data_IF_553453123822
#
_entry.id   IF_553453123822
#
_cell.length_a   1.000
_cell.length_b   1.000
_cell.length_c   1.000
_cell.angle_alpha   90.00
_cell.angle_beta   90.00
_cell.angle_gamma   90.00
#
_symmetry.space_group_name_H-M   'P 1'
#
loop_
_entity.id
_entity.type
_entity.pdbx_description
1 polymer ?
#
# COMPACT_ATOMS: atom_id res chain seq x y z
N UNK A 1 32.08 -31.87 -9.67
CA UNK A 1 30.66 -31.57 -9.83
C UNK A 1 30.13 -31.82 -8.94
N UNK A 2 29.08 -31.33 -8.11
CA UNK A 2 28.37 -31.21 -6.63
C UNK A 2 27.35 -31.50 -7.16
N UNK A 3 26.32 -32.34 -6.39
CA UNK A 3 25.01 -32.24 -5.94
C UNK A 3 24.79 -32.30 -5.07
N UNK A 4 23.05 -31.32 -4.83
CA UNK A 4 22.73 -31.06 -3.56
C UNK A 4 21.06 -31.39 -4.02
N UNK A 5 20.61 -32.10 -2.84
CA UNK A 5 18.95 -32.31 -2.91
C UNK A 5 18.41 -31.15 -1.55
N UNK A 6 17.15 -30.94 -2.07
CA UNK A 6 16.49 -29.94 -0.95
C UNK A 6 15.25 -30.28 -1.34
N UNK A 7 14.99 -30.35 0.15
CA UNK A 7 13.65 -30.45 0.90
C UNK A 7 12.36 -29.63 0.94
N UNK A 8 11.19 -29.30 0.51
CA UNK A 8 10.26 -28.70 0.53
C UNK A 8 9.40 -29.16 2.04
N UNK A 9 9.29 -28.79 2.60
CA UNK A 9 8.98 -29.08 4.25
C UNK A 9 7.44 -28.06 4.65
N UNK A 10 6.57 -28.75 4.76
CA UNK A 10 5.36 -28.07 5.15
C UNK A 10 4.43 -27.45 3.88
N UNK A 11 4.79 -27.44 2.84
CA UNK A 11 4.58 -26.73 1.41
C UNK A 11 4.56 -27.98 0.38
N UNK A 12 2.78 -27.44 -0.61
CA UNK A 12 2.64 -28.53 -1.25
C UNK A 12 3.45 -27.83 -2.26
N UNK A 13 3.76 -29.13 -2.95
CA UNK A 13 4.96 -29.08 -4.10
C UNK A 13 4.33 -28.39 -5.45
N UNK A 14 3.01 -28.59 -5.69
CA UNK A 14 2.82 -27.74 -7.02
C UNK A 14 2.50 -26.46 -6.55
N UNK A 15 2.39 -25.77 -5.68
CA UNK A 15 2.89 -24.04 -5.13
C UNK A 15 3.41 -23.86 -5.76
N UNK A 16 4.72 -24.50 -5.34
CA UNK A 16 6.16 -23.81 -5.83
C UNK A 16 6.56 -24.39 -7.31
N UNK A 17 6.28 -25.36 -7.62
CA UNK A 17 6.61 -26.32 -8.84
C UNK A 17 5.93 -25.51 -10.12
N UNK A 18 4.30 -25.29 -9.52
CA UNK A 18 3.90 -24.29 -10.52
C UNK A 18 2.40 -25.99 -11.11
N UNK A 19 1.51 -25.44 -12.15
CA UNK A 19 0.89 -26.92 -12.84
C UNK A 19 1.78 -26.96 -13.88
N UNK A 20 1.77 -28.52 -14.11
CA UNK A 20 2.68 -28.91 -15.22
C UNK A 20 4.24 -28.73 -15.04
N UNK A 21 4.82 -28.11 -13.98
CA UNK A 21 5.67 -27.92 -13.67
C UNK A 21 6.64 -26.79 -14.25
N UNK A 22 5.47 -26.01 -14.84
CA UNK A 22 5.75 -24.07 -15.26
C UNK A 22 6.90 -23.09 -14.61
N UNK A 23 6.54 -23.34 -13.27
CA UNK A 23 7.80 -22.60 -11.81
C UNK A 23 9.31 -23.17 -12.85
N UNK A 24 9.03 -24.75 -12.51
CA UNK A 24 10.80 -25.23 -13.21
C UNK A 24 11.22 -24.90 -14.25
N UNK A 25 10.14 -24.87 -15.11
CA UNK A 25 10.65 -24.47 -16.39
C UNK A 25 11.18 -23.42 -16.54
N UNK A 26 10.73 -22.11 -15.75
CA UNK A 26 11.52 -20.82 -15.79
C UNK A 26 12.96 -21.01 -15.13
N UNK A 27 12.81 -21.93 -14.16
CA UNK A 27 14.26 -21.64 -13.15
C UNK A 27 15.24 -22.86 -14.09
N UNK A 28 14.84 -23.65 -15.03
CA UNK A 28 15.90 -24.43 -15.56
C UNK A 28 16.50 -23.40 -16.50
N UNK A 29 15.19 -22.25 -17.52
CA UNK A 29 16.04 -21.11 -17.87
C UNK A 29 16.73 -20.46 -17.98
N UNK A 30 16.69 -20.09 -16.45
CA UNK A 30 17.59 -19.17 -15.80
C UNK A 30 18.86 -20.01 -15.17
N UNK A 31 18.87 -21.46 -14.93
CA UNK A 31 20.35 -21.53 -14.46
C UNK A 31 20.45 -22.65 -15.76
N UNK A 32 21.16 -22.65 -16.59
CA UNK A 32 20.99 -23.38 -17.94
C UNK A 32 22.29 -24.24 -17.43
N UNK A 33 23.25 -23.52 -16.46
CA UNK A 33 24.36 -24.62 -16.49
C UNK A 33 24.05 -25.74 -15.23
N UNK A 34 22.90 -25.56 -14.75
CA UNK A 34 22.81 -26.62 -13.81
C UNK A 34 21.60 -27.99 -14.12
N UNK A 35 21.37 -29.11 -13.80
CA UNK A 35 20.46 -29.82 -13.72
C UNK A 35 19.84 -30.10 -12.79
N UNK A 36 18.07 -29.45 -13.06
CA UNK A 36 17.36 -29.38 -11.84
C UNK A 36 16.16 -30.78 -11.99
N UNK A 37 16.23 -31.25 -11.45
CA UNK A 37 15.03 -32.43 -11.24
C UNK A 37 14.31 -32.53 -9.91
N UNK A 38 12.76 -31.98 -10.24
CA UNK A 38 11.61 -32.13 -9.09
C UNK A 38 11.09 -33.70 -9.11
N UNK A 39 11.04 -34.25 -7.92
CA UNK A 39 10.06 -35.43 -7.84
C UNK A 39 9.86 -35.32 -6.45
N UNK A 40 8.24 -35.18 -5.98
CA UNK A 40 7.26 -35.18 -5.10
C UNK A 40 7.88 -34.28 -4.57
N UNK A 41 8.46 -34.08 -2.83
CA UNK A 41 8.23 -32.59 -2.10
C UNK A 41 10.17 -32.04 -2.42
N UNK A 42 11.03 -33.04 -3.19
CA UNK A 42 12.65 -33.12 -3.00
C UNK A 42 12.77 -32.13 -4.36
N UNK A 43 13.65 -31.04 -4.91
CA UNK A 43 14.10 -30.79 -5.56
C UNK A 43 15.68 -31.18 -5.78
N UNK A 44 16.05 -31.88 -6.69
CA UNK A 44 17.80 -32.53 -6.70
C UNK A 44 18.73 -31.26 -7.69
N UNK A 45 19.65 -30.69 -7.63
CA UNK A 45 20.34 -30.46 -8.51
C UNK A 45 21.76 -30.63 -8.45
N UNK A 46 22.30 -30.25 -9.95
CA UNK A 46 23.62 -31.04 -10.14
C UNK A 46 24.17 -29.59 -10.96
N UNK A 47 25.42 -29.17 -10.53
CA UNK A 47 25.96 -28.53 -11.41
C UNK A 47 27.01 -28.07 -10.40
N UNK A 48 28.36 -26.96 -10.73
CA UNK A 48 29.30 -26.20 -10.04
C UNK A 48 28.56 -26.04 -8.36
N UNK A 49 29.61 -25.87 -7.76
CA UNK A 49 29.09 -25.79 -6.07
C UNK A 49 28.24 -24.11 -6.01
N UNK A 50 29.05 -22.98 -6.96
CA UNK A 50 28.55 -21.69 -6.90
C UNK A 50 27.32 -21.60 -7.67
N UNK A 51 27.11 -22.40 -8.11
CA UNK A 51 25.88 -22.31 -9.43
C UNK A 51 24.68 -23.09 -8.29
N UNK A 52 24.56 -24.37 -7.76
CA UNK A 52 24.30 -24.47 -6.72
C UNK A 52 23.39 -24.07 -5.67
N UNK A 53 25.05 -23.44 -4.91
CA UNK A 53 24.55 -22.27 -3.47
C UNK A 53 23.51 -21.16 -4.16
N UNK A 54 23.88 -20.66 -5.47
CA UNK A 54 22.57 -19.38 -5.85
C UNK A 54 21.89 -20.06 -6.17
N UNK A 55 21.72 -21.31 -6.96
CA UNK A 55 20.27 -21.44 -7.33
C UNK A 55 19.56 -21.57 -5.77
N UNK A 56 19.86 -22.13 -4.81
CA UNK A 56 19.47 -22.38 -3.19
C UNK A 56 18.86 -21.18 -2.50
N UNK A 57 19.91 -20.20 -2.52
CA UNK A 57 19.45 -18.77 -2.30
C UNK A 57 18.02 -18.24 -2.86
N UNK A 58 18.01 -17.99 -4.34
CA UNK A 58 16.91 -18.32 -4.79
C UNK A 58 15.50 -19.09 -4.88
N UNK A 59 15.78 -19.76 -4.58
CA UNK A 59 14.66 -21.08 -4.54
C UNK A 59 14.29 -20.69 -2.70
N UNK A 60 14.76 -20.05 -1.53
CA UNK A 60 14.94 -19.98 -0.80
C UNK A 60 14.06 -18.74 -0.28
N UNK A 61 14.66 -17.61 -1.57
CA UNK A 61 13.60 -16.05 -2.03
C UNK A 61 12.34 -16.42 -2.05
N UNK A 62 11.67 -17.72 -3.36
CA UNK A 62 10.98 -18.13 -3.93
C UNK A 62 9.82 -18.34 -2.41
N UNK A 63 10.46 -19.39 -1.83
CA UNK A 63 9.38 -20.37 -0.54
C UNK A 63 9.64 -18.93 0.41
N UNK A 64 10.32 -18.25 0.84
CA UNK A 64 10.17 -17.12 1.79
C UNK A 64 8.90 -15.92 1.12
N UNK A 65 8.53 -15.59 -0.20
CA UNK A 65 7.73 -15.13 -0.88
C UNK A 65 6.41 -15.93 -0.68
N UNK A 66 6.40 -17.28 -1.02
CA UNK A 66 5.05 -17.88 -1.35
C UNK A 66 4.80 -18.08 0.52
N UNK A 67 5.43 -18.58 1.30
CA UNK A 67 5.01 -18.38 2.66
C UNK A 67 4.24 -17.16 3.28
N UNK A 68 4.82 -15.44 2.88
CA UNK A 68 4.29 -14.47 3.33
C UNK A 68 3.17 -14.08 2.74
N UNK A 69 2.74 -14.65 0.75
CA UNK A 69 2.05 -14.21 0.10
C UNK A 69 0.83 -14.74 -0.53
N UNK A 70 1.34 -16.71 0.28
CA UNK A 70 0.61 -17.77 -0.50
C UNK A 70 0.30 -18.12 -2.08
N UNK A 71 1.17 -17.61 -2.89
CA UNK A 71 1.06 -17.16 -4.23
C UNK A 71 2.21 -17.47 -4.76
N UNK A 72 2.78 -17.71 -5.99
CA UNK A 72 3.80 -17.62 -7.28
C UNK A 72 3.85 -17.22 -8.06
N UNK A 73 3.54 -16.47 -8.81
CA UNK A 73 3.19 -15.58 -9.83
C UNK A 73 4.40 -16.27 -10.56
N UNK A 74 4.43 -16.06 -11.98
CA UNK A 74 5.52 -16.14 -13.04
C UNK A 74 6.61 -14.87 -13.03
N UNK A 75 5.61 -13.66 -13.16
CA UNK A 75 6.25 -12.56 -12.99
C UNK A 75 6.90 -12.02 -11.37
N UNK A 76 6.38 -12.45 -10.46
CA UNK A 76 7.18 -12.58 -9.28
C UNK A 76 8.28 -13.65 -9.06
N UNK A 77 8.32 -14.74 -9.94
CA UNK A 77 9.68 -15.82 -9.73
C UNK A 77 10.40 -14.84 -10.46
N UNK A 78 9.96 -14.44 -11.92
CA UNK A 78 11.29 -13.64 -12.42
C UNK A 78 11.96 -12.80 -12.15
N UNK A 79 10.81 -11.57 -11.38
CA UNK A 79 11.67 -10.48 -10.24
C UNK A 79 12.55 -10.95 -9.31
N UNK A 80 12.21 -12.21 -8.50
CA UNK A 80 12.90 -12.82 -7.60
C UNK A 80 13.93 -13.73 -7.71
N UNK A 81 14.32 -14.22 -9.16
CA UNK A 81 15.34 -14.55 -10.14
C UNK A 81 16.32 -13.49 -10.49
N UNK A 82 15.98 -12.30 -11.03
CA UNK A 82 16.81 -11.27 -11.63
C UNK A 82 17.12 -10.10 -10.88
N UNK A 83 16.34 -10.17 -9.84
CA UNK A 83 17.11 -9.35 -8.45
C UNK A 83 17.90 -9.89 -7.37
N UNK A 84 19.07 -9.86 -7.65
CA UNK A 84 20.30 -10.68 -6.68
C UNK A 84 20.30 -9.74 -5.67
N UNK A 85 20.66 -10.33 -3.99
CA UNK A 85 21.00 -9.59 -3.31
C UNK A 85 20.36 -8.59 -2.72
N UNK A 86 19.62 -8.15 -1.71
CA UNK A 86 20.35 -6.87 -0.81
C UNK A 86 18.72 -6.81 0.37
N UNK A 87 19.66 -8.24 1.16
CA UNK A 87 19.08 -8.22 2.93
C UNK A 87 19.81 -7.07 4.11
N UNK A 88 20.90 -6.56 3.35
CA UNK A 88 21.88 -5.44 3.68
C UNK A 88 22.23 -4.32 3.22
N UNK A 89 21.59 -3.19 3.94
CA UNK A 89 23.02 -1.78 3.91
C UNK A 89 23.14 -1.24 2.28
N UNK A 90 22.15 -0.31 2.69
CA UNK A 90 22.63 1.23 1.61
C UNK A 90 22.86 0.78 -0.05
N UNK A 91 21.66 1.65 0.08
CA UNK A 91 21.70 2.55 -1.48
C UNK A 91 22.21 2.11 -2.85
N UNK A 92 21.60 2.17 -3.94
CA UNK A 92 21.31 2.75 -4.96
C UNK A 92 20.56 1.76 -6.27
N UNK A 93 19.31 1.93 -6.58
CA UNK A 93 18.74 1.71 -7.27
C UNK A 93 16.35 1.07 -7.25
N UNK A 94 16.92 0.96 -6.12
CA UNK A 94 15.51 0.71 -5.28
C UNK A 94 14.37 1.32 -6.41
N UNK A 95 14.45 2.74 -6.91
CA UNK A 95 13.37 3.07 -6.99
C UNK A 95 12.32 3.39 -8.58
N UNK A 96 12.93 2.65 -9.35
CA UNK A 96 12.38 2.64 -10.65
C UNK A 96 11.20 2.09 -10.46
N UNK A 97 10.66 0.89 -9.93
CA UNK A 97 9.42 -0.75 -9.85
C UNK A 97 9.23 -1.29 -8.72
N UNK A 98 9.07 -0.16 -7.56
CA UNK A 98 8.55 -1.05 -5.89
C UNK A 98 7.28 -1.16 -6.36
N UNK A 99 6.52 -2.40 -6.38
CA UNK A 99 5.01 -3.02 -6.37
C UNK A 99 4.56 -2.82 -4.55
N UNK A 100 3.63 -1.78 -4.65
CA UNK A 100 2.96 -1.64 -3.39
C UNK A 100 2.06 -2.84 -2.57
N UNK A 101 1.36 -3.10 -3.75
CA UNK A 101 0.02 -3.99 -3.90
C UNK A 101 -0.15 -4.55 -4.71
N UNK A 102 -0.02 -6.16 -4.76
CA UNK A 102 -0.64 -7.45 -5.71
C UNK A 102 -1.87 -7.36 -5.08
N UNK A 103 -3.08 -7.05 -5.75
CA UNK A 103 -4.18 -6.78 -6.06
C UNK A 103 -5.09 -7.91 -6.60
N UNK A 104 -6.29 -8.08 -6.44
CA UNK A 104 -6.98 -9.20 -7.38
C UNK A 104 -6.94 -9.44 -8.54
N UNK A 105 -7.44 -10.38 -9.25
CA UNK A 105 -7.23 -10.50 -10.94
C UNK A 105 -5.98 -9.91 -11.24
N UNK A 106 -5.06 -10.03 -10.73
CA UNK A 106 -3.78 -9.96 -11.15
C UNK A 106 -3.32 -8.15 -11.25
N UNK A 107 -4.02 -7.46 -10.80
CA UNK A 107 -4.02 -5.62 -10.49
C UNK A 107 -2.26 -5.93 -9.82
N UNK A 108 -1.76 -4.88 -10.42
CA UNK A 108 -0.12 -4.44 -10.04
C UNK A 108 -0.22 -2.86 -9.49
N UNK A 109 -0.63 -2.53 -8.28
CA UNK A 109 -0.36 -1.43 -7.69
C UNK A 109 1.16 -0.91 -7.30
N UNK A 110 1.45 0.00 -8.36
CA UNK A 110 3.25 0.59 -8.10
C UNK A 110 3.06 2.16 -8.39
N UNK A 111 3.76 3.16 -7.88
CA UNK A 111 4.12 4.15 -7.61
C UNK A 111 4.76 4.27 -9.11
N UNK A 112 4.27 5.02 -10.05
CA UNK A 112 4.13 5.18 -11.71
C UNK A 112 5.22 6.15 -12.60
N UNK A 113 4.39 7.87 -11.29
CA UNK A 113 4.96 9.13 -11.51
C UNK A 113 6.04 9.18 -10.51
N UNK A 114 6.86 10.17 -10.40
CA UNK A 114 7.93 10.57 -9.75
C UNK A 114 7.27 11.05 -8.14
N UNK A 115 6.06 12.37 -8.16
CA UNK A 115 5.78 12.48 -7.41
C UNK A 115 5.14 11.70 -6.47
N UNK A 116 4.26 10.41 -7.08
CA UNK A 116 3.67 9.09 -6.14
C UNK A 116 4.77 8.62 -5.91
N UNK A 117 6.10 8.39 -6.40
CA UNK A 117 7.31 7.91 -5.96
C UNK A 117 8.14 8.38 -4.47
N UNK A 118 7.91 10.06 -4.56
CA UNK A 118 8.10 10.73 -3.18
C UNK A 118 7.24 10.82 -2.59
N UNK A 119 5.71 10.32 -2.45
CA UNK A 119 4.52 9.80 -1.60
C UNK A 119 5.17 8.78 -0.59
N UNK A 120 5.57 7.36 -1.70
CA UNK A 120 5.42 6.10 -0.92
C UNK A 120 7.37 6.40 -0.33
N UNK A 121 8.09 6.73 -0.45
CA UNK A 121 9.72 7.17 0.09
C UNK A 121 9.07 8.15 1.10
N UNK A 122 8.44 9.35 0.96
CA UNK A 122 7.81 9.90 1.93
C UNK A 122 7.19 9.72 3.41
N UNK A 123 6.54 8.40 2.61
CA UNK A 123 5.60 8.07 3.63
C UNK A 123 6.11 7.24 4.89
N UNK A 124 7.42 6.34 4.20
CA UNK A 124 8.59 5.39 4.69
C UNK A 124 9.47 6.33 5.99
N UNK A 125 9.49 7.60 6.10
CA UNK A 125 10.15 8.17 6.50
C UNK A 125 9.65 9.48 7.99
N UNK A 126 8.29 9.64 7.50
CA UNK A 126 7.45 10.64 8.30
C UNK A 126 6.31 10.05 8.52
N UNK A 127 5.58 10.73 9.51
CA UNK A 127 4.47 10.30 10.69
C UNK A 127 3.35 10.74 9.99
N UNK A 128 3.70 12.48 9.01
CA UNK A 128 2.62 13.17 8.45
C UNK A 128 2.71 13.45 7.13
N UNK A 129 1.84 13.04 6.13
CA UNK A 129 2.37 13.70 5.16
C UNK A 129 1.43 14.31 4.07
N UNK A 130 0.99 15.47 3.89
CA UNK A 130 0.63 16.43 2.76
C UNK A 130 0.92 15.99 1.36
N UNK A 131 0.08 15.28 0.63
CA UNK A 131 0.08 15.02 -1.45
C UNK A 131 -0.95 15.87 -1.51
N UNK A 132 -0.48 17.24 -2.02
CA UNK A 132 -1.00 18.31 -2.40
C UNK A 132 -0.60 18.73 -4.19
N UNK A 133 -2.21 18.29 -5.19
CA UNK A 133 -2.02 18.26 -6.46
C UNK A 133 -2.91 18.34 -7.07
N UNK A 134 -3.19 18.18 -8.39
CA UNK A 134 -4.52 17.99 -9.34
C UNK A 134 -4.93 16.96 -9.12
N UNK A 135 -6.76 16.61 -9.78
CA UNK A 135 -6.90 16.13 -9.72
C UNK A 135 -6.32 14.89 -10.36
N UNK A 136 -6.88 13.06 -10.79
CA UNK A 136 -6.47 12.53 -11.73
C UNK A 136 -4.75 11.93 -11.51
N UNK A 137 -4.09 12.68 -10.59
CA UNK A 137 -2.60 12.36 -10.06
C UNK A 137 -2.13 10.88 -9.51
N UNK A 138 -3.38 10.09 -8.93
CA UNK A 138 -3.14 9.46 -7.99
C UNK A 138 -2.86 9.82 -6.60
N UNK A 139 -2.61 10.69 -6.28
CA UNK A 139 -2.59 10.89 -4.69
C UNK A 139 -3.02 10.03 -3.85
N UNK A 140 -4.79 10.43 -3.70
CA UNK A 140 -5.61 9.33 -3.40
C UNK A 140 -5.40 7.81 -3.20
N UNK A 141 -5.52 7.35 -4.98
CA UNK A 141 -5.05 6.10 -4.45
C UNK A 141 -3.51 5.32 -4.13
N UNK A 142 -2.28 5.77 -4.41
CA UNK A 142 -1.40 6.42 -3.78
C UNK A 142 -1.12 5.79 -2.55
N UNK A 143 -1.71 6.90 -1.67
CA UNK A 143 -1.80 6.50 -0.61
C UNK A 143 -2.65 5.55 0.22
N UNK A 144 -3.50 5.07 -0.36
CA UNK A 144 -4.91 4.12 0.26
C UNK A 144 -3.82 2.60 -0.27
N UNK A 145 -2.84 2.52 -1.18
CA UNK A 145 -1.80 1.28 -1.55
C UNK A 145 -0.82 1.37 -0.37
N UNK A 146 -0.24 2.58 0.34
CA UNK A 146 0.53 2.80 1.28
C UNK A 146 -0.24 2.02 2.76
N UNK A 147 -1.28 2.18 2.94
CA UNK A 147 -2.05 2.03 3.67
C UNK A 147 -2.45 0.35 3.77
N UNK A 148 -2.88 0.09 2.54
CA UNK A 148 -3.08 -1.51 2.74
C UNK A 148 -1.71 -2.21 2.77
N UNK A 149 -0.51 -2.16 1.97
CA UNK A 149 0.84 -2.42 2.09
C UNK A 149 0.74 -2.53 3.91
N UNK A 150 0.76 -1.39 4.57
CA UNK A 150 1.43 -1.64 5.73
C UNK A 150 0.81 -2.45 6.55
N UNK A 151 -0.60 -2.63 6.14
CA UNK A 151 -1.66 -3.19 7.00
C UNK A 151 -1.35 -5.24 6.46
N UNK A 152 -1.25 -5.44 5.47
CA UNK A 152 -0.68 -6.78 4.65
C UNK A 152 0.76 -7.41 5.19
N UNK A 153 1.52 -6.27 5.60
CA UNK A 153 2.55 -6.40 6.34
C UNK A 153 2.94 -6.65 7.78
N UNK A 154 1.23 -6.24 8.24
CA UNK A 154 1.08 -6.02 9.80
C UNK A 154 2.05 -5.03 10.29
N UNK A 155 2.87 -4.06 9.58
CA UNK A 155 3.17 -2.66 10.34
C UNK A 155 2.30 -1.78 11.15
N UNK A 156 0.65 -1.83 10.40
CA UNK A 156 -0.34 -1.31 11.32
C UNK A 156 -1.05 -2.13 11.43
N UNK A 157 -2.33 -2.28 12.72
CA UNK A 157 -3.34 -3.33 13.03
C UNK A 157 -4.80 -1.71 12.28
N UNK A 158 -4.59 -0.93 12.06
CA UNK A 158 -6.01 -0.50 11.50
C UNK A 158 -5.81 0.72 10.10
N UNK A 159 -6.59 0.82 9.04
CA UNK A 159 -6.80 1.84 8.29
C UNK A 159 -8.15 2.47 8.47
N UNK A 160 -8.00 4.08 8.44
CA UNK A 160 -9.06 5.06 8.50
C UNK A 160 -8.94 5.53 7.45
N UNK A 161 -10.10 5.49 6.12
CA UNK A 161 -9.97 6.41 5.40
C UNK A 161 -11.28 7.04 5.61
N UNK A 162 -11.19 8.81 5.59
CA UNK A 162 -11.85 9.91 6.08
C UNK A 162 -12.06 10.76 5.12
N UNK A 163 -12.72 11.20 5.08
CA UNK A 163 -13.26 12.66 3.98
C UNK A 163 -14.35 13.31 4.54
N UNK A 164 -13.95 15.07 4.14
CA UNK A 164 -14.82 16.02 4.32
C UNK A 164 -15.91 15.93 4.20
N UNK A 165 -17.24 15.83 4.91
CA UNK A 165 -18.68 16.05 4.10
C UNK A 165 -19.06 17.46 3.49
N UNK A 166 -19.26 17.45 1.98
CA UNK A 166 -18.98 18.52 1.59
C UNK A 166 -20.39 18.33 0.73
N UNK A 167 -21.46 19.32 0.99
CA UNK A 167 -22.63 19.58 -0.03
C UNK A 167 -22.40 20.14 -1.60
N UNK A 168 -21.99 19.35 -2.12
CA UNK A 168 -21.77 20.24 -3.40
C UNK A 168 -22.61 19.86 -4.21
N UNK A 169 -23.50 21.01 -3.78
CA UNK A 169 -24.78 22.29 -4.57
C UNK A 169 -25.87 20.99 -4.28
N UNK A 170 -25.74 20.38 -3.88
CA UNK A 170 -26.95 20.00 -3.24
C UNK A 170 -26.85 19.36 -1.17
N UNK A 171 -27.70 19.63 -0.92
CA UNK A 171 -27.97 19.65 0.69
C UNK A 171 -28.47 18.19 1.08
N UNK A 172 -27.29 18.24 1.78
CA UNK A 172 -26.91 16.42 2.42
C UNK A 172 -28.46 16.55 2.97
N UNK A 173 -29.65 16.74 3.47
CA UNK A 173 -29.78 16.96 4.42
C UNK A 173 -31.50 16.35 3.37
N UNK A 174 -31.54 16.91 1.65
CA UNK A 174 -32.02 15.81 1.36
C UNK A 174 -32.14 15.03 0.36
N UNK A 175 -31.16 14.19 -0.06
CA UNK A 175 -31.25 12.85 -0.53
C UNK A 175 -32.01 11.96 0.40
N UNK A 176 -32.43 10.88 -0.65
CA UNK A 176 -33.33 10.02 0.54
C UNK A 176 -32.64 8.77 1.01
N UNK A 177 -33.03 8.62 2.39
CA UNK A 177 -32.23 7.19 2.91
C UNK A 177 -31.44 8.20 4.59
N UNK A 178 -30.95 6.94 5.27
CA UNK A 178 -30.14 6.94 6.49
C UNK A 178 -29.09 7.73 5.95
N UNK A 179 -28.74 8.35 6.92
CA UNK A 179 -27.37 9.39 7.03
C UNK A 179 -26.01 8.61 6.56
N UNK A 180 -26.02 7.49 6.32
CA UNK A 180 -24.86 5.84 5.90
C UNK A 180 -24.94 6.62 3.99
N UNK A 181 -26.65 6.38 3.72
CA UNK A 181 -26.46 6.10 2.72
C UNK A 181 -26.47 7.18 1.80
N UNK A 182 -26.77 8.32 2.32
CA UNK A 182 -26.48 9.39 1.68
C UNK A 182 -24.87 9.86 1.43
N UNK A 183 -23.99 9.25 2.29
CA UNK A 183 -22.25 10.10 2.35
C UNK A 183 -21.72 8.62 1.63
N UNK A 184 -22.50 7.71 1.48
CA UNK A 184 -22.01 6.74 0.35
C UNK A 184 -21.60 6.87 -0.78
N UNK A 185 -22.51 7.49 -1.52
CA UNK A 185 -21.47 8.41 -2.91
C UNK A 185 -20.39 8.99 -2.52
N UNK A 186 -20.26 9.77 -2.08
CA UNK A 186 -19.12 10.90 -1.35
C UNK A 186 -17.53 10.06 -1.48
N UNK A 187 -17.97 8.68 -0.44
CA UNK A 187 -16.98 7.96 -0.03
C UNK A 187 -16.77 6.32 -1.24
N UNK A 188 -17.78 6.20 -1.98
CA UNK A 188 -17.04 5.79 -2.96
C UNK A 188 -15.83 5.33 -3.78
N UNK A 189 -15.33 6.35 -3.90
CA UNK A 189 -13.94 6.05 -4.32
C UNK A 189 -13.09 5.17 -3.59
N UNK A 190 -13.34 5.60 -2.29
CA UNK A 190 -12.04 4.63 -1.32
C UNK A 190 -12.31 3.52 -1.84
N UNK A 191 -13.95 3.40 -1.43
CA UNK A 191 -14.12 1.55 -1.27
C UNK A 191 -13.81 0.77 -2.90
N UNK A 192 -13.81 1.67 -4.24
CA UNK A 192 -13.05 1.35 -5.33
C UNK A 192 -11.74 0.92 -5.00
N UNK A 193 -11.36 1.99 -5.23
CA UNK A 193 -9.73 1.92 -4.59
C UNK A 193 -9.02 0.66 -4.01
N UNK A 194 -9.89 0.21 -2.85
CA UNK A 194 -9.54 -0.76 -2.16
C UNK A 194 -10.49 -2.36 -2.65
N UNK A 195 -10.84 -2.37 -3.33
CA UNK A 195 -11.37 -3.47 -4.49
C UNK A 195 -10.65 -3.70 -5.18
N UNK A 196 -9.65 -2.88 -5.52
CA UNK A 196 -8.20 -2.89 -6.12
C UNK A 196 -7.54 -3.62 -6.01
N UNK A 197 -7.15 -3.44 -4.30
CA UNK A 197 -5.90 -3.79 -3.51
C UNK A 197 -6.03 -5.34 -2.70
N UNK A 198 -7.63 -5.50 -2.58
CA UNK A 198 -8.05 -6.61 -1.52
C UNK A 198 -9.21 -7.53 -2.05
N UNK A 199 -8.86 -8.73 -2.06
CA UNK A 199 -9.72 -9.66 -2.22
C UNK A 199 -11.02 -9.28 -1.25
N UNK A 200 -12.36 -9.58 -2.48
CA UNK A 200 -13.70 -9.28 -1.74
C UNK A 200 -14.25 -9.56 -0.41
N UNK A 201 -14.05 -11.14 -0.18
CA UNK A 201 -14.22 -11.65 0.63
C UNK A 201 -13.53 -11.42 1.64
N UNK A 202 -12.45 -10.91 2.10
CA UNK A 202 -10.89 -10.55 2.80
C UNK A 202 -11.49 -8.67 3.43
N UNK A 203 -12.05 -7.88 2.06
CA UNK A 203 -12.44 -6.69 2.60
C UNK A 203 -13.21 -6.53 3.31
N UNK A 204 -14.71 -7.39 3.04
CA UNK A 204 -15.69 -7.48 3.60
C UNK A 204 -15.53 -7.69 4.88
N UNK A 205 -14.34 -8.75 5.61
CA UNK A 205 -14.32 -9.13 6.82
C UNK A 205 -13.43 -7.87 7.03
N UNK A 206 -12.64 -7.26 6.70
CA UNK A 206 -12.03 -5.93 7.50
C UNK A 206 -13.17 -4.80 7.64
N UNK A 207 -14.29 -4.28 6.68
CA UNK A 207 -14.85 -3.85 7.16
C UNK A 207 -16.05 -3.75 8.28
N UNK A 208 -16.48 -4.80 7.92
CA UNK A 208 -17.12 -6.05 8.67
C UNK A 208 -16.55 -5.72 10.61
N UNK A 209 -15.30 -6.01 10.51
CA UNK A 209 -14.48 -6.18 11.71
C UNK A 209 -13.71 -4.78 11.85
N UNK A 210 -13.87 -3.64 11.46
CA UNK A 210 -13.56 -2.12 11.54
C UNK A 210 -11.57 -2.52 11.86
N UNK A 211 -11.19 -3.44 10.77
CA UNK A 211 -9.78 -3.35 10.59
C UNK A 211 -9.58 -2.40 9.71
N UNK A 212 -10.26 -2.31 8.54
CA UNK A 212 -10.25 -1.06 7.50
C UNK A 212 -11.95 0.02 7.77
N UNK A 213 -11.69 1.05 8.10
CA UNK A 213 -12.89 1.75 8.91
C UNK A 213 -13.02 2.94 7.30
N UNK A 214 -14.02 3.19 6.79
CA UNK A 214 -14.67 4.46 6.00
C UNK A 214 -15.94 4.85 6.66
N UNK A 215 -15.00 6.65 7.12
CA UNK A 215 -16.17 7.14 7.67
C UNK A 215 -15.61 8.62 7.26
N UNK A 216 -17.13 9.68 7.26
CA UNK A 216 -16.99 11.23 7.58
C UNK A 216 -15.43 11.78 8.51
N UNK A 217 -15.13 12.55 8.18
CA UNK A 217 -14.16 13.88 9.06
C UNK A 217 -14.67 13.97 10.30
N UNK A 218 -16.16 13.95 10.45
CA UNK A 218 -16.70 14.17 12.10
C UNK A 218 -16.61 13.25 12.67
N UNK A 219 -16.69 12.01 12.14
CA UNK A 219 -16.45 10.24 13.45
C UNK A 219 -14.80 10.34 13.99
N UNK A 220 -14.42 11.32 13.26
CA UNK A 220 -12.88 11.53 14.10
C UNK A 220 -12.57 12.02 15.41
N UNK A 221 -13.56 12.61 15.72
CA UNK A 221 -14.14 13.39 16.74
C UNK A 221 -13.48 13.05 18.59
N UNK A 222 -12.83 12.81 19.39
CA UNK A 222 -13.12 12.22 20.55
C UNK A 222 -12.09 11.32 20.48
N UNK A 223 -11.70 10.58 19.43
CA UNK A 223 -10.55 9.86 19.40
C UNK A 223 -9.81 9.69 19.63
N UNK A 224 -8.66 7.98 20.08
CA UNK A 224 -7.30 8.49 19.67
C UNK A 224 -7.39 6.90 18.75
N UNK A 225 -6.28 6.98 17.76
CA UNK A 225 -6.22 6.56 16.56
C UNK A 225 -4.71 6.22 16.79
N UNK A 226 -4.28 5.05 17.13
CA UNK A 226 -2.87 4.37 17.32
C UNK A 226 -2.72 3.03 16.62
N UNK A 227 -1.59 2.56 16.25
CA UNK A 227 -0.91 1.63 15.61
C UNK A 227 -2.19 1.61 13.82
N UNK A 228 -2.18 3.15 13.29
CA UNK A 228 -2.83 3.15 12.24
C UNK A 228 -2.57 3.87 11.51
N UNK A 229 -2.83 3.76 10.45
CA UNK A 229 -2.59 4.61 9.09
C UNK A 229 -3.98 5.69 8.54
N UNK A 230 -4.01 7.05 8.59
CA UNK A 230 -5.36 7.42 8.78
C UNK A 230 -5.04 8.33 7.57
N UNK A 231 -5.97 7.96 6.61
CA UNK A 231 -6.08 9.11 5.61
C UNK A 231 -7.05 9.95 5.16
N UNK A 232 -7.00 11.32 5.43
CA UNK A 232 -8.04 11.98 4.80
C UNK A 232 -7.44 12.51 3.35
N UNK A 233 -8.77 12.35 2.78
CA UNK A 233 -8.80 12.78 1.10
C UNK A 233 -9.82 14.11 1.34
N UNK A 234 -9.48 14.10 0.07
CA UNK A 234 -9.83 15.78 -0.54
C UNK A 234 -10.05 17.19 0.73
N UNK A 235 -9.13 17.08 1.25
CA UNK A 235 -8.27 17.89 2.64
C UNK A 235 -8.86 19.88 2.34
N UNK A 236 -8.66 19.70 1.08
CA UNK A 236 -9.15 20.95 0.73
C UNK A 236 -10.47 21.66 0.83
N UNK A 237 -11.36 21.04 1.37
CA UNK A 237 -12.72 20.87 1.84
C UNK A 237 -12.92 20.29 2.93
N UNK A 238 -12.03 20.80 3.62
CA UNK A 238 -11.89 20.33 5.57
C UNK A 238 -11.86 22.54 5.66
N UNK A 239 -12.28 22.41 7.48
CA UNK A 239 -11.62 23.77 7.67
C UNK A 239 -10.55 23.40 8.42
N UNK A 240 -9.73 24.13 9.13
CA UNK A 240 -8.62 24.66 10.38
C UNK A 240 -9.28 24.01 10.79
N UNK A 241 -10.36 24.28 11.84
CA UNK A 241 -10.60 23.70 12.45
C UNK A 241 -10.95 21.62 12.50
N UNK A 242 -11.32 21.92 11.74
CA UNK A 242 -11.61 20.08 11.32
C UNK A 242 -10.29 19.39 11.09
N UNK A 243 -9.27 20.12 10.56
CA UNK A 243 -7.85 19.50 10.58
C UNK A 243 -7.04 19.43 11.43
N UNK A 244 -7.31 20.32 12.56
CA UNK A 244 -6.67 20.61 13.49
C UNK A 244 -7.27 19.63 15.16
N UNK A 245 -8.55 19.11 14.27
CA UNK A 245 -9.33 18.09 15.31
C UNK A 245 -8.58 16.87 14.71
N UNK A 246 -8.53 16.50 13.73
CA UNK A 246 -8.34 15.25 13.29
C UNK A 246 -6.53 15.47 13.63
N UNK A 247 -5.63 16.19 13.19
CA UNK A 247 -4.12 16.23 13.63
C UNK A 247 -3.96 15.88 14.61
N UNK A 248 -5.00 16.55 15.75
CA UNK A 248 -4.57 15.67 17.17
C UNK A 248 -5.26 14.82 17.66
N UNK A 249 -5.34 13.86 16.72
CA UNK A 249 -6.06 12.39 17.05
C UNK A 249 -4.76 11.13 16.84
N UNK A 250 -3.92 12.31 16.49
CA UNK A 250 -2.93 10.76 16.21
C UNK A 250 -2.23 10.00 17.83
N UNK A 251 -2.19 8.82 17.59
CA UNK A 251 -1.58 8.30 18.73
C UNK A 251 0.24 8.06 18.12
N UNK A 252 0.67 7.36 19.11
CA UNK A 252 2.04 7.20 19.08
C UNK A 252 2.39 6.46 17.75
N UNK A 253 2.11 5.29 17.53
CA UNK A 253 2.11 4.42 16.53
C UNK A 253 1.46 4.60 15.51
N UNK A 254 0.72 6.15 15.38
CA UNK A 254 -0.15 6.31 13.84
C UNK A 254 0.83 7.33 12.59
N UNK A 255 0.09 7.05 11.59
CA UNK A 255 0.69 7.84 10.25
C UNK A 255 -0.60 9.11 9.74
N UNK A 256 -0.16 9.91 9.28
CA UNK A 256 -1.21 10.51 9.08
C UNK A 256 -1.17 10.63 7.63
N UNK A 257 -1.73 10.59 6.21
CA UNK A 257 -1.31 10.74 4.91
C UNK A 257 -3.18 11.88 4.47
N UNK A 258 -2.39 12.88 4.18
CA UNK A 258 -3.81 14.03 3.66
C UNK A 258 -3.39 14.30 2.43
N UNK A 259 -4.44 13.76 1.67
CA UNK A 259 -4.63 14.22 0.54
C UNK A 259 -5.66 15.91 -0.39
N UNK A 260 -5.39 16.18 -1.22
CA UNK A 260 -5.99 17.19 -1.66
C UNK A 260 -5.89 17.89 -3.06
N UNK A 261 -6.61 18.98 -3.35
CA UNK A 261 -5.99 20.01 -4.25
C UNK A 261 -6.57 21.19 -4.28
N UNK A 262 -5.69 22.22 -3.79
CA UNK A 262 -5.92 23.78 -3.59
C UNK A 262 -6.79 24.17 -4.40
N UNK A 263 -7.01 23.71 -5.58
CA UNK A 263 -7.43 24.47 -7.05
C UNK A 263 -8.83 24.37 -7.04
N UNK A 264 -9.47 22.78 -6.38
CA UNK A 264 -10.70 22.48 -6.20
C UNK A 264 -11.42 22.58 -4.61
N UNK A 265 -11.98 23.81 -4.23
CA UNK A 265 -12.48 23.54 -2.84
C UNK A 265 -14.05 24.20 -3.04
N UNK A 266 -14.64 23.19 -2.63
CA UNK A 266 -15.84 23.05 -2.74
C UNK A 266 -16.78 23.56 -1.47
N UNK A 267 -15.71 24.27 -0.69
CA UNK A 267 -16.73 24.64 0.57
C UNK A 267 -17.29 25.97 0.24
N UNK A 268 -18.45 26.28 1.22
CA UNK A 268 -19.05 27.23 0.71
C UNK A 268 -18.01 29.37 0.71
N UNK A 269 -18.54 30.10 0.30
CA UNK A 269 -17.92 31.28 0.33
C UNK A 269 -17.61 32.14 1.37
N UNK A 270 -18.19 31.55 2.74
CA UNK A 270 -18.04 31.87 3.88
C UNK A 270 -17.51 31.29 4.67
N UNK A 271 -16.48 30.00 4.38
CA UNK A 271 -16.32 29.10 4.72
C UNK A 271 -14.59 28.40 4.42
N UNK A 272 -13.43 29.36 5.08
CA UNK A 272 -11.92 28.95 3.83
C UNK A 272 -11.44 27.61 4.28
N UNK A 273 -11.35 27.22 3.38
CA UNK A 273 -10.53 25.80 3.86
C UNK A 273 -8.78 26.21 4.40
N UNK A 274 -8.69 25.35 5.29
CA UNK A 274 -7.93 24.76 6.39
C UNK A 274 -6.59 24.36 5.69
N UNK A 275 -6.57 23.81 4.22
CA UNK A 275 -5.51 23.41 3.72
C UNK A 275 -4.39 24.18 3.56
N UNK A 276 -5.01 25.48 3.06
CA UNK A 276 -3.78 26.20 2.83
C UNK A 276 -2.96 26.91 4.19
N UNK A 277 -3.83 27.21 5.19
CA UNK A 277 -3.69 27.61 6.18
C UNK A 277 -2.67 26.35 6.94
N UNK A 278 -2.61 25.40 7.08
CA UNK A 278 -1.94 24.36 7.49
C UNK A 278 -0.91 23.86 7.12
N UNK A 279 -0.88 24.11 5.98
CA UNK A 279 1.12 24.31 5.14
C UNK A 279 1.47 25.12 5.58
N UNK A 280 1.06 26.63 5.55
CA UNK A 280 1.72 28.25 6.05
C UNK A 280 2.47 27.86 7.40
N UNK A 281 1.55 27.01 8.62
CA UNK A 281 1.86 27.13 10.37
C UNK A 281 2.81 25.74 10.02
N UNK A 282 3.07 24.50 9.32
CA UNK A 282 3.66 23.22 9.22
C UNK A 282 4.61 23.36 8.89
N UNK A 283 4.90 24.05 7.82
CA UNK A 283 6.64 24.49 7.04
C UNK A 283 7.24 24.71 7.84
N UNK A 284 8.32 24.45 8.28
CA UNK A 284 9.26 25.45 9.38
C UNK A 284 8.96 25.11 11.09
N UNK A 285 7.67 24.65 10.82
CA UNK A 285 7.47 24.39 12.75
C UNK A 285 8.35 23.38 13.52
N UNK A 286 9.30 23.81 14.48
CA UNK A 286 10.27 22.97 14.92
C UNK A 286 9.51 22.02 15.80
N UNK A 287 8.34 22.01 16.15
CA UNK A 287 7.40 21.47 17.25
C UNK A 287 6.87 20.18 16.49
N UNK A 288 7.02 20.59 14.83
CA UNK A 288 6.25 19.51 13.86
C UNK A 288 7.05 18.36 13.13
N UNK A 289 7.61 18.04 13.53
CA UNK A 289 9.02 17.37 12.99
C UNK A 289 8.32 16.31 12.01
N UNK A 290 8.60 15.94 10.94
CA UNK A 290 8.16 14.73 10.17
C UNK A 290 6.69 15.15 9.51
N UNK A 291 6.68 16.31 9.26
CA UNK A 291 5.42 16.64 8.52
C UNK A 291 5.97 17.16 7.15
N UNK A 292 5.85 15.92 5.81
CA UNK A 292 6.37 16.47 4.52
C UNK A 292 5.24 16.97 3.50
N UNK A 293 5.28 17.94 3.04
CA UNK A 293 4.88 18.13 1.76
C UNK A 293 5.14 18.05 0.53
N UNK A 294 4.41 17.51 -0.45
CA UNK A 294 4.50 16.99 -1.79
C UNK A 294 3.82 17.66 -2.37
N UNK A 295 3.84 18.44 -3.10
CA UNK A 295 3.59 19.20 -4.70
C UNK A 295 3.07 18.62 -5.55
N UNK A 296 2.54 18.07 -5.75
CA UNK A 296 2.42 17.66 -7.41
C UNK A 296 1.75 18.85 -8.31
N UNK A 297 3.00 18.95 -9.54
CA UNK A 297 3.05 19.74 -10.21
C UNK A 297 2.23 19.01 -11.90
#
# INVERSE_FOLDING_TARGET
MGEKTIELVDINPVDIFGVNNENIAVLKKFFPKIKIIARGNHIKVIGSVAQINRFDTKLQLLIQHFNKYSQLTKGNINRLLENGHDVDGQSSSKSEHEVLVYGPKGIVVKARTANQRLLVEGAQKNDMIFAIGPAGTGKTYTAVAIAVKALKNKEIKKIVLTRPAVEAGENLGFLPGDLKEKLDPYLQPLYDALRDMIPAVKLKTYLETAVIEIAPLAFMRGRTLDEAIILLDEAQNATVGQLKMLLTRMGKSAKIIVTGDITQIDLPKSQASGLPQVQKILIGNPFFRGALFIFQN
#
